data_IF_272238675225
#
_entry.id   IF_272238675225
#
_cell.length_a   1.000
_cell.length_b   1.000
_cell.length_c   1.000
_cell.angle_alpha   90.00
_cell.angle_beta   90.00
_cell.angle_gamma   90.00
#
_symmetry.space_group_name_H-M   'P 1'
#
loop_
_entity.id
_entity.type
_entity.pdbx_description
1 polymer ?
#
# COMPACT_ATOMS: atom_id res chain seq x y z
N UNK A 1 -22.80 -51.69 11.29
CA UNK A 1 -24.30 -52.46 10.48
C UNK A 1 -23.83 -53.04 9.14
N UNK A 2 -23.58 -54.37 9.63
CA UNK A 2 -23.09 -55.18 7.97
C UNK A 2 -24.61 -55.25 7.03
N UNK A 3 -23.88 -54.96 6.30
CA UNK A 3 -25.12 -54.74 4.84
C UNK A 3 -25.79 -56.01 4.53
N UNK A 4 -26.72 -56.53 5.26
CA UNK A 4 -27.28 -58.11 5.35
C UNK A 4 -27.69 -58.23 3.83
N UNK A 5 -28.33 -57.26 3.19
CA UNK A 5 -28.38 -57.79 1.56
C UNK A 5 -27.01 -57.91 0.92
N UNK A 6 -25.97 -57.45 1.40
CA UNK A 6 -24.87 -57.63 0.78
C UNK A 6 -24.02 -59.48 1.32
N UNK A 7 -24.31 -59.06 1.95
CA UNK A 7 -24.28 -61.01 2.90
C UNK A 7 -24.89 -61.91 2.07
N UNK A 8 -26.17 -61.64 1.79
CA UNK A 8 -26.89 -63.02 1.14
C UNK A 8 -26.90 -62.90 -0.24
N UNK A 9 -26.22 -61.90 -1.09
CA UNK A 9 -25.21 -62.01 -2.20
C UNK A 9 -24.26 -62.47 -2.22
N UNK A 10 -23.12 -62.63 -1.61
CA UNK A 10 -21.86 -63.00 -1.20
C UNK A 10 -22.91 -64.45 -1.17
N UNK A 11 -23.37 -65.12 -0.06
CA UNK A 11 -23.97 -66.22 0.32
C UNK A 11 -24.43 -66.99 -1.00
N UNK A 12 -25.20 -65.95 -1.61
CA UNK A 12 -25.73 -66.72 -3.27
C UNK A 12 -24.56 -66.73 -4.50
N UNK A 13 -23.26 -66.29 -4.25
CA UNK A 13 -21.72 -66.22 -5.02
C UNK A 13 -21.80 -67.59 -4.99
N UNK A 14 -21.13 -67.62 -3.40
CA UNK A 14 -20.70 -69.04 -2.89
C UNK A 14 -22.16 -70.44 -2.90
N UNK A 15 -22.62 -69.98 -3.68
CA UNK A 15 -23.75 -71.46 -3.39
C UNK A 15 -23.68 -71.74 -5.21
N UNK A 16 -23.43 -70.60 -5.59
CA UNK A 16 -23.33 -70.73 -7.52
C UNK A 16 -21.79 -71.24 -7.34
N UNK A 17 -20.57 -71.06 -6.88
CA UNK A 17 -19.61 -71.50 -7.04
C UNK A 17 -19.20 -72.90 -6.46
N UNK A 18 -20.15 -72.89 -5.55
CA UNK A 18 -19.86 -74.66 -4.52
C UNK A 18 -20.68 -75.54 -5.30
N UNK A 19 -21.68 -74.90 -6.75
CA UNK A 19 -22.81 -75.97 -7.40
C UNK A 19 -22.05 -77.09 -7.95
N UNK A 20 -22.47 -78.39 -7.83
CA UNK A 20 -22.06 -79.40 -8.58
C UNK A 20 -22.17 -79.44 -9.92
N UNK A 21 -21.48 -79.29 -10.98
CA UNK A 21 -21.69 -79.12 -12.04
C UNK A 21 -21.85 -80.94 -12.43
N UNK A 22 -22.98 -80.72 -13.52
CA UNK A 22 -23.61 -82.02 -14.16
C UNK A 22 -22.86 -82.41 -15.27
N UNK A 23 -22.38 -83.45 -15.36
CA UNK A 23 -21.67 -84.04 -16.69
C UNK A 23 -22.65 -83.91 -18.08
N UNK A 24 -22.14 -84.10 -19.20
CA UNK A 24 -22.51 -83.55 -20.12
C UNK A 24 -23.23 -82.48 -20.78
N UNK A 25 -23.61 -81.87 -19.54
CA UNK A 25 -24.51 -80.20 -19.66
C UNK A 25 -23.49 -79.51 -19.67
N UNK A 26 -23.22 -78.52 -19.94
CA UNK A 26 -22.03 -77.41 -20.25
C UNK A 26 -22.28 -76.18 -19.23
N UNK A 27 -23.62 -75.79 -19.12
CA UNK A 27 -23.93 -75.08 -18.04
C UNK A 27 -25.59 -75.50 -16.76
N UNK A 28 -25.48 -76.43 -16.62
CA UNK A 28 -26.27 -77.58 -15.51
C UNK A 28 -25.49 -77.58 -14.08
N UNK A 29 -25.71 -76.76 -13.00
CA UNK A 29 -25.45 -77.40 -11.52
C UNK A 29 -26.49 -77.66 -10.95
N UNK A 30 -26.07 -78.27 -10.12
CA UNK A 30 -27.16 -78.66 -8.89
C UNK A 30 -27.12 -78.11 -7.49
N UNK A 31 -28.41 -77.47 -7.19
CA UNK A 31 -28.41 -76.56 -6.54
C UNK A 31 -29.09 -76.90 -5.27
N UNK A 32 -28.93 -76.68 -3.86
CA UNK A 32 -30.19 -77.03 -3.49
C UNK A 32 -31.30 -75.57 -3.15
N UNK A 33 -32.17 -76.19 -3.48
CA UNK A 33 -33.31 -75.34 -3.86
C UNK A 33 -34.19 -74.61 -2.48
N UNK A 34 -34.18 -75.16 -1.64
CA UNK A 34 -34.53 -74.51 -0.08
C UNK A 34 -33.55 -72.87 -0.11
N UNK A 35 -32.29 -73.72 -0.01
CA UNK A 35 -31.57 -72.96 0.97
C UNK A 35 -31.32 -71.26 -0.25
N UNK A 36 -31.43 -71.65 -1.83
CA UNK A 36 -31.46 -70.64 -2.61
C UNK A 36 -32.35 -70.03 -2.73
N UNK A 37 -33.62 -70.53 -2.38
CA UNK A 37 -35.27 -69.52 -1.70
C UNK A 37 -35.26 -68.97 -0.43
N UNK A 38 -34.19 -69.28 0.56
CA UNK A 38 -34.02 -68.26 1.54
C UNK A 38 -33.13 -67.31 0.88
N UNK A 39 -32.09 -67.50 0.61
CA UNK A 39 -31.29 -66.43 -0.05
C UNK A 39 -32.17 -65.65 -1.23
N UNK A 40 -33.02 -65.57 -1.56
CA UNK A 40 -33.63 -64.84 -2.32
C UNK A 40 -34.82 -64.31 -1.92
N UNK A 41 -35.38 -64.84 -1.04
CA UNK A 41 -36.41 -64.25 0.07
C UNK A 41 -35.67 -62.83 1.02
N UNK A 42 -34.59 -63.37 1.23
CA UNK A 42 -33.63 -62.47 2.37
C UNK A 42 -33.00 -61.03 1.27
N UNK A 43 -32.73 -61.46 -0.09
CA UNK A 43 -32.37 -60.30 -0.83
C UNK A 43 -34.09 -59.47 -1.01
N UNK A 44 -34.96 -60.24 -1.39
CA UNK A 44 -35.93 -59.66 -2.01
C UNK A 44 -36.80 -58.40 -0.69
N UNK A 45 -36.60 -59.02 0.77
CA UNK A 45 -37.05 -58.21 1.95
C UNK A 45 -35.98 -56.79 2.06
N UNK A 46 -34.43 -57.16 1.75
CA UNK A 46 -33.85 -56.51 2.60
C UNK A 46 -33.44 -54.96 1.06
N UNK A 47 -33.72 -55.41 0.01
CA UNK A 47 -33.09 -54.70 -1.73
C UNK A 47 -33.99 -53.25 -1.68
N UNK A 48 -35.51 -53.09 -0.77
CA UNK A 48 -36.26 -52.26 -0.82
C UNK A 48 -35.73 -51.11 0.13
N UNK A 49 -34.88 -51.67 1.24
CA UNK A 49 -34.39 -50.78 2.28
C UNK A 49 -33.23 -50.12 1.58
N UNK A 50 -31.77 -51.03 1.21
CA UNK A 50 -30.92 -50.16 -0.03
C UNK A 50 -31.09 -49.64 -0.65
N UNK A 51 -32.54 -49.25 -1.47
CA UNK A 51 -32.79 -48.75 -2.69
C UNK A 51 -33.12 -47.46 -2.16
N UNK A 52 -33.83 -47.56 -1.02
CA UNK A 52 -34.42 -46.47 -0.14
C UNK A 52 -33.14 -45.41 0.22
N UNK A 53 -32.41 -45.95 0.79
CA UNK A 53 -30.99 -45.37 1.16
C UNK A 53 -30.14 -44.69 0.06
N UNK A 54 -30.06 -45.30 -0.81
CA UNK A 54 -29.39 -44.80 -1.85
C UNK A 54 -29.99 -43.73 -2.57
N UNK A 55 -31.31 -43.84 -2.75
CA UNK A 55 -32.08 -42.71 -3.38
C UNK A 55 -32.26 -41.27 -2.39
N UNK A 56 -31.90 -41.86 -1.21
CA UNK A 56 -31.43 -40.37 0.12
C UNK A 56 -30.27 -39.98 0.25
N UNK A 57 -29.16 -40.81 -0.50
CA UNK A 57 -28.01 -40.36 -0.67
C UNK A 57 -28.25 -39.29 -1.54
N UNK A 58 -29.03 -39.95 -2.82
CA UNK A 58 -28.60 -39.05 -4.16
C UNK A 58 -29.75 -37.51 -3.92
N UNK A 59 -30.45 -37.46 -3.52
CA UNK A 59 -31.19 -36.18 -2.73
C UNK A 59 -30.65 -35.36 -2.24
N UNK A 60 -30.06 -35.90 -1.01
CA UNK A 60 -28.95 -35.54 -0.22
C UNK A 60 -27.36 -34.60 -1.41
N UNK A 61 -26.91 -35.23 -1.71
CA UNK A 61 -25.86 -35.17 -2.93
C UNK A 61 -26.60 -33.87 -3.55
N UNK A 62 -27.61 -34.02 -4.41
CA UNK A 62 -28.46 -33.09 -5.48
C UNK A 62 -28.43 -32.05 -4.31
N UNK A 63 -29.20 -31.80 -3.04
CA UNK A 63 -29.37 -30.95 -2.49
C UNK A 63 -28.10 -29.84 -1.68
N UNK A 64 -26.42 -31.07 -1.98
CA UNK A 64 -25.48 -30.51 -1.50
C UNK A 64 -25.04 -29.36 -2.55
N UNK A 65 -25.63 -30.21 -3.82
CA UNK A 65 -24.47 -29.30 -4.75
C UNK A 65 -25.39 -28.36 -5.48
N UNK A 66 -27.10 -28.52 -4.76
CA UNK A 66 -27.42 -26.66 -5.10
C UNK A 66 -27.26 -25.87 -4.11
N UNK A 67 -27.21 -25.97 -2.92
CA UNK A 67 -25.98 -25.00 -1.91
C UNK A 67 -24.87 -25.19 -1.96
N UNK A 68 -23.86 -26.05 -2.59
CA UNK A 68 -22.37 -25.46 -2.93
C UNK A 68 -22.24 -24.40 -4.29
N UNK A 69 -23.27 -24.60 -4.79
CA UNK A 69 -23.48 -23.69 -6.37
C UNK A 69 -24.03 -22.19 -5.53
N UNK A 70 -24.78 -22.13 -5.06
CA UNK A 70 -25.60 -20.79 -4.49
C UNK A 70 -24.31 -20.33 -3.44
N UNK A 71 -24.17 -20.83 -2.80
CA UNK A 71 -22.96 -20.39 -1.47
C UNK A 71 -21.44 -19.94 -2.32
N UNK A 72 -21.26 -20.46 -3.30
CA UNK A 72 -20.17 -20.24 -4.11
C UNK A 72 -20.55 -19.01 -4.89
N UNK A 73 -21.79 -18.63 -5.52
CA UNK A 73 -22.12 -17.34 -6.41
C UNK A 73 -22.30 -16.37 -5.02
N UNK A 74 -22.58 -16.50 -4.31
CA UNK A 74 -22.70 -15.51 -2.68
C UNK A 74 -20.99 -14.82 -2.74
N UNK A 75 -19.75 -16.06 -2.13
CA UNK A 75 -18.95 -15.99 -1.98
C UNK A 75 -18.15 -15.18 -3.62
N UNK A 76 -18.04 -15.70 -4.45
CA UNK A 76 -18.37 -15.02 -5.93
C UNK A 76 -18.50 -13.31 -5.96
N UNK A 77 -19.58 -13.03 -5.71
CA UNK A 77 -20.08 -11.83 -5.77
C UNK A 77 -19.35 -10.78 -4.63
N UNK A 78 -19.55 -11.53 -3.35
CA UNK A 78 -18.93 -10.43 -2.21
C UNK A 78 -17.43 -10.20 -2.41
N UNK A 79 -16.66 -11.64 -3.08
CA UNK A 79 -15.26 -11.60 -3.20
C UNK A 79 -14.90 -10.11 -4.49
N UNK A 80 -15.90 -9.91 -5.91
CA UNK A 80 -16.31 -8.91 -6.19
C UNK A 80 -15.94 -7.78 -5.71
N UNK A 81 -16.95 -7.74 -5.10
CA UNK A 81 -17.26 -6.27 -4.51
C UNK A 81 -16.01 -5.73 -3.10
N UNK A 82 -15.98 -6.83 -2.88
CA UNK A 82 -14.68 -6.49 -2.14
C UNK A 82 -13.45 -5.88 -2.85
N UNK A 83 -12.78 -6.59 -4.05
CA UNK A 83 -11.92 -6.33 -4.99
C UNK A 83 -12.15 -5.30 -5.33
N UNK A 84 -13.67 -4.80 -5.69
CA UNK A 84 -13.68 -3.25 -6.57
C UNK A 84 -13.15 -2.02 -5.26
N UNK A 85 -14.15 -2.41 -4.47
CA UNK A 85 -14.02 -1.28 -3.09
C UNK A 85 -12.28 -1.18 -2.99
N UNK A 86 -11.46 -2.12 -3.04
CA UNK A 86 -10.18 -1.86 -2.87
C UNK A 86 -9.78 -1.26 -3.79
N UNK A 87 -9.69 -1.57 -4.94
CA UNK A 87 -9.30 -0.96 -5.71
C UNK A 87 -10.11 0.85 -6.23
N UNK A 88 -10.90 1.32 -5.85
CA UNK A 88 -11.56 2.41 -5.75
C UNK A 88 -11.10 3.25 -4.47
N UNK A 89 -10.66 2.43 -3.22
CA UNK A 89 -9.85 3.23 -2.06
C UNK A 89 -8.47 3.61 -2.29
N UNK A 90 -8.00 2.10 -3.05
CA UNK A 90 -6.69 2.23 -3.57
C UNK A 90 -6.52 3.63 -4.56
N UNK A 91 -7.57 3.95 -5.65
CA UNK A 91 -7.39 4.66 -6.09
C UNK A 91 -7.62 6.25 -5.71
N UNK A 92 -8.29 6.64 -4.66
CA UNK A 92 -8.34 7.86 -3.93
C UNK A 92 -7.29 7.72 -3.38
N UNK A 93 -6.91 6.78 -2.35
CA UNK A 93 -5.45 7.25 -1.51
C UNK A 93 -4.35 7.68 -2.51
N UNK A 94 -4.10 7.04 -3.42
CA UNK A 94 -2.71 7.51 -4.61
C UNK A 94 -3.32 9.00 -4.88
N UNK A 95 -4.55 9.05 -5.50
CA UNK A 95 -4.16 10.36 -5.82
C UNK A 95 -4.59 11.61 -4.84
N UNK A 96 -5.15 11.23 -3.51
CA UNK A 96 -4.54 12.14 -2.04
C UNK A 96 -2.97 12.15 -2.11
N UNK A 97 -2.10 10.94 -2.30
CA UNK A 97 -0.60 10.85 -1.72
C UNK A 97 0.02 11.63 -2.94
N UNK A 98 -0.45 11.88 -4.57
CA UNK A 98 -0.16 12.84 -5.17
C UNK A 98 -0.32 14.33 -5.11
N UNK A 99 -1.43 14.35 -4.80
CA UNK A 99 -1.87 16.19 -4.61
C UNK A 99 -1.31 16.10 -3.55
N UNK A 100 -0.83 15.67 -2.28
CA UNK A 100 -0.03 16.07 -1.03
C UNK A 100 1.16 15.89 -1.36
N UNK A 101 2.03 15.34 -2.22
CA UNK A 101 3.32 15.57 -2.92
C UNK A 101 3.98 16.49 -3.47
N UNK A 102 2.38 16.84 -4.08
CA UNK A 102 2.62 18.33 -5.55
C UNK A 102 2.67 19.48 -4.51
N UNK A 103 1.95 19.78 -3.51
CA UNK A 103 1.38 20.73 -2.54
C UNK A 103 2.91 20.77 -1.44
N UNK A 104 3.21 19.81 -1.82
CA UNK A 104 4.82 19.73 -0.79
C UNK A 104 5.68 20.09 -1.58
N UNK A 105 6.08 19.84 -2.94
CA UNK A 105 6.89 20.73 -3.75
C UNK A 105 7.19 21.96 -3.88
N UNK A 106 5.50 22.02 -4.39
CA UNK A 106 4.92 23.57 -4.30
C UNK A 106 5.12 24.61 -3.21
N UNK A 107 5.34 23.74 -2.18
CA UNK A 107 5.53 24.97 -0.86
C UNK A 107 7.27 24.65 -0.89
N UNK A 108 7.94 23.78 -1.04
CA UNK A 108 9.83 23.75 -1.22
C UNK A 108 10.19 24.76 -2.25
N UNK A 109 9.32 25.13 -3.35
CA UNK A 109 10.09 25.53 -4.20
C UNK A 109 9.89 27.08 -4.10
N UNK A 110 8.58 27.22 -3.56
CA UNK A 110 8.30 28.80 -3.11
C UNK A 110 9.17 29.43 -1.98
N UNK A 111 9.64 28.19 -0.83
CA UNK A 111 10.61 28.62 0.34
C UNK A 111 12.02 28.70 -0.44
N UNK A 112 12.49 28.02 -1.23
CA UNK A 112 13.82 28.40 -2.23
C UNK A 112 14.03 29.44 -2.97
N UNK A 113 13.00 29.88 -3.80
CA UNK A 113 12.93 31.24 -4.77
C UNK A 113 13.08 32.57 -3.41
N UNK A 114 12.34 32.38 -2.35
CA UNK A 114 12.36 33.62 -1.53
C UNK A 114 13.59 34.05 -0.60
N UNK A 115 14.20 32.54 -0.26
CA UNK A 115 15.54 32.17 0.13
C UNK A 115 16.65 32.73 -0.70
N UNK A 116 16.73 32.71 -2.11
CA UNK A 116 17.45 32.77 -3.30
C UNK A 116 17.61 34.65 -3.44
N UNK A 117 16.28 34.95 -3.13
CA UNK A 117 16.01 36.66 -3.13
C UNK A 117 16.17 37.42 -2.03
N UNK A 118 15.96 36.74 -1.06
CA UNK A 118 16.67 37.16 0.18
C UNK A 118 18.22 37.53 0.67
N UNK A 119 18.97 36.04 0.04
CA UNK A 119 20.46 36.28 -0.30
C UNK A 119 20.83 37.23 -0.69
N UNK A 120 20.67 37.57 -2.39
CA UNK A 120 20.85 38.83 -3.04
C UNK A 120 20.49 40.28 -2.75
N UNK A 121 19.24 40.30 -2.07
CA UNK A 121 19.25 41.72 -0.76
C UNK A 121 20.17 42.09 0.08
N UNK A 122 20.17 40.62 0.89
CA UNK A 122 21.23 41.03 1.93
C UNK A 122 22.86 41.20 1.14
N UNK A 123 23.48 40.55 -0.03
CA UNK A 123 24.56 40.98 -0.68
C UNK A 123 24.39 42.50 -0.75
N UNK A 124 23.33 43.08 -1.53
CA UNK A 124 23.05 44.66 -1.88
C UNK A 124 23.12 45.05 -0.92
N UNK A 125 22.80 44.87 0.60
CA UNK A 125 22.43 46.01 1.70
C UNK A 125 24.03 46.03 2.06
N UNK A 126 24.84 44.70 2.40
CA UNK A 126 26.01 45.05 2.98
C UNK A 126 27.26 45.50 1.51
N UNK A 127 27.21 46.06 0.26
CA UNK A 127 27.76 46.34 -0.64
C UNK A 127 27.41 47.65 -0.47
N UNK A 128 26.34 47.99 -0.13
CA UNK A 128 25.72 49.50 -0.27
C UNK A 128 26.40 50.08 1.42
N UNK A 129 26.08 49.27 2.07
CA UNK A 129 27.06 49.76 3.25
C UNK A 129 28.01 49.80 3.65
N UNK A 130 28.78 49.15 2.68
CA UNK A 130 30.70 49.00 2.63
C UNK A 130 30.75 50.74 1.57
N UNK A 131 29.90 50.69 0.22
CA UNK A 131 30.48 51.79 -0.24
C UNK A 131 29.98 52.81 0.46
N UNK A 132 29.29 53.46 1.35
CA UNK A 132 28.34 54.29 1.61
C UNK A 132 29.96 54.23 3.07
N UNK A 133 29.88 53.35 3.71
CA UNK A 133 31.03 53.82 4.50
C UNK A 133 32.45 54.58 4.04
N UNK A 134 32.77 54.23 2.72
CA UNK A 134 34.07 54.45 2.18
C UNK A 134 33.67 55.98 1.58
N UNK A 135 32.47 55.99 1.62
CA UNK A 135 32.35 57.59 1.21
C UNK A 135 32.42 58.34 2.61
N UNK A 136 31.73 58.14 3.22
CA UNK A 136 31.28 58.84 4.73
C UNK A 136 32.66 58.89 5.14
N UNK A 137 33.89 58.03 4.79
CA UNK A 137 35.47 58.13 5.55
C UNK A 137 36.04 59.01 4.61
N UNK A 138 35.51 59.15 3.55
CA UNK A 138 36.48 60.06 2.32
C UNK A 138 36.06 61.68 2.77
N UNK A 139 34.62 61.48 2.71
CA UNK A 139 34.05 62.96 2.94
C UNK A 139 34.47 63.43 4.59
N UNK A 140 34.82 62.64 5.73
CA UNK A 140 35.14 63.23 6.95
C UNK A 140 36.36 63.57 6.80
N UNK A 141 37.60 62.44 5.75
CA UNK A 141 39.08 63.05 5.67
C UNK A 141 39.05 64.50 5.00
N UNK A 142 38.03 64.48 4.34
CA UNK A 142 38.58 65.89 3.37
C UNK A 142 37.45 67.38 4.20
N UNK A 143 36.89 66.95 5.04
CA UNK A 143 36.66 67.80 6.12
C UNK A 143 37.43 68.32 6.85
N UNK A 144 38.06 67.20 7.61
CA UNK A 144 39.22 67.07 8.41
C UNK A 144 40.58 67.99 8.24
N UNK A 145 40.88 67.42 6.99
CA UNK A 145 41.86 68.38 6.32
C UNK A 145 41.51 69.84 6.10
N UNK A 146 40.24 70.28 5.58
CA UNK A 146 40.24 71.45 5.51
C UNK A 146 39.64 72.41 6.63
N UNK A 147 39.59 71.86 7.87
CA UNK A 147 39.60 72.03 8.98
C UNK A 147 41.08 72.38 9.83
N UNK A 148 41.83 71.93 9.68
CA UNK A 148 43.33 71.83 9.75
C UNK A 148 43.76 72.57 9.09
N UNK A 149 43.82 73.01 7.32
CA UNK A 149 44.30 73.66 6.64
C UNK A 149 43.81 75.27 6.88
N UNK A 150 42.66 75.36 7.15
CA UNK A 150 42.20 76.51 7.31
C UNK A 150 42.72 77.12 9.39
N UNK A 151 42.59 76.24 9.99
CA UNK A 151 42.84 76.51 11.10
C UNK A 151 44.97 76.79 11.60
N UNK A 152 45.30 75.74 10.43
CA UNK A 152 46.78 76.45 10.09
C UNK A 152 46.79 77.91 10.06
N UNK A 153 46.34 78.07 8.84
CA UNK A 153 46.19 79.70 8.37
C UNK A 153 45.70 80.68 9.10
N UNK A 154 44.70 80.53 10.14
CA UNK A 154 44.25 81.69 10.98
C UNK A 154 45.61 81.56 12.21
N UNK A 155 46.26 80.09 12.59
CA UNK A 155 47.58 80.35 13.46
C UNK A 155 48.84 81.34 12.90
N UNK A 156 48.94 80.65 11.39
CA UNK A 156 49.93 81.64 10.32
C UNK A 156 49.57 83.30 10.70
N UNK A 157 48.35 83.86 10.46
CA UNK A 157 47.93 84.77 10.38
C UNK A 157 48.51 85.83 11.64
N UNK A 158 48.18 84.50 13.15
CA UNK A 158 47.81 85.44 13.86
C UNK A 158 49.54 85.43 14.45
N UNK A 159 50.29 84.15 13.77
CA UNK A 159 51.81 84.60 14.42
C UNK A 159 52.33 86.06 13.71
N UNK A 160 52.32 86.02 12.38
CA UNK A 160 53.02 87.23 11.65
C UNK A 160 52.00 88.58 12.10
N UNK A 161 51.08 88.76 13.06
CA UNK A 161 50.55 89.88 13.37
C UNK A 161 51.44 89.91 14.64
N UNK A 162 51.88 89.21 15.32
CA UNK A 162 52.42 88.94 16.77
C UNK A 162 54.16 89.70 16.07
N UNK A 163 54.43 88.96 14.91
CA UNK A 163 55.99 89.41 14.77
C UNK A 163 55.97 90.58 14.41
N UNK A 164 55.41 90.97 13.46
CA UNK A 164 54.92 92.40 13.41
C UNK A 164 54.81 93.56 14.62
N UNK A 165 53.92 92.94 15.62
CA UNK A 165 54.10 94.34 16.77
C UNK A 165 55.31 93.92 17.92
N UNK A 166 55.97 92.94 17.57
CA UNK A 166 57.58 92.51 18.38
C UNK A 166 58.55 93.26 17.44
N UNK A 167 58.67 93.59 16.18
CA UNK A 167 59.44 94.19 15.76
C UNK A 167 58.89 95.79 15.49
N UNK A 168 57.86 96.53 15.79
CA UNK A 168 57.45 97.53 16.30
C UNK A 168 57.83 97.96 17.33
N UNK A 169 58.30 97.08 18.19
CA UNK A 169 58.51 97.21 19.74
C UNK A 169 60.20 97.21 20.45
N UNK A 170 60.62 96.50 19.34
CA UNK A 170 62.12 96.58 19.00
C UNK A 170 62.95 97.64 18.60
N UNK A 171 62.28 98.55 18.14
CA UNK A 171 62.92 99.61 17.46
C UNK A 171 62.76 101.17 18.12
#
# INVERSE_FOLDING_TARGET
>A
MSNDFYRSIEELEDLLEEAMRVPFAKSKCVINSERMKEILDDIKENLPEEMRKSKEILEKKDAMIGKVKQDSDIMMDNAKKAAEQMLVKAKKSSDTIVERARAQADAILNEQEIMVVARERATEIVDRAKNDAMKMRTVTINYLDGVLNESRHNLENALTAVDRAKKTYDR
#
